data_IF_924674992782
#
_entry.id   IF_924674992782
#
_cell.length_a   1.000
_cell.length_b   1.000
_cell.length_c   1.000
_cell.angle_alpha   90.00
_cell.angle_beta   90.00
_cell.angle_gamma   90.00
#
_symmetry.space_group_name_H-M   'P 1'
#
loop_
_entity.id
_entity.type
_entity.pdbx_description
1 polymer ?
#
# COMPACT_ATOMS: atom_id res chain seq x y z
N UNK A 1 -19.21 -1.67 17.37
CA UNK A 1 -19.66 -0.96 16.47
C UNK A 1 -18.15 0.44 16.33
N UNK A 2 -18.41 0.54 17.52
CA UNK A 2 -17.15 1.53 17.59
C UNK A 2 -15.58 1.17 17.05
N UNK A 3 -15.19 -0.54 17.50
CA UNK A 3 -14.14 -1.12 17.37
C UNK A 3 -13.91 -1.46 15.49
N UNK A 4 -14.86 -1.68 14.68
CA UNK A 4 -14.83 -1.46 13.72
C UNK A 4 -14.64 -0.13 12.45
N UNK A 5 -15.01 0.84 12.54
CA UNK A 5 -14.57 2.42 12.38
C UNK A 5 -13.31 2.54 12.77
N UNK A 6 -12.67 2.23 14.19
CA UNK A 6 -11.39 2.18 14.58
C UNK A 6 -10.63 1.14 13.08
N UNK A 7 -10.50 0.15 13.18
CA UNK A 7 -9.82 -0.76 12.36
C UNK A 7 -9.93 0.13 10.98
N UNK A 8 -11.05 0.70 10.23
CA UNK A 8 -11.43 1.22 8.87
C UNK A 8 -10.46 2.20 8.71
N UNK A 9 -10.35 3.16 9.83
CA UNK A 9 -9.77 4.50 10.18
C UNK A 9 -7.82 4.25 9.74
N UNK A 10 -8.00 2.99 10.66
CA UNK A 10 -6.52 2.46 10.46
C UNK A 10 -5.74 2.09 9.57
N UNK A 11 -6.93 1.64 8.55
CA UNK A 11 -6.74 1.02 7.08
C UNK A 11 -6.47 2.64 6.05
N UNK A 12 -7.17 3.40 6.47
CA UNK A 12 -7.17 4.12 5.47
C UNK A 12 -5.88 5.48 5.80
N UNK A 13 -5.80 5.35 7.32
CA UNK A 13 -4.11 6.08 7.52
C UNK A 13 -2.89 5.22 7.10
N UNK A 14 -2.93 4.10 7.57
CA UNK A 14 -1.82 3.20 6.49
C UNK A 14 -1.85 3.13 4.75
N UNK A 15 -3.17 3.47 4.27
CA UNK A 15 -2.93 4.12 2.94
C UNK A 15 -2.84 5.30 2.65
N UNK A 16 -2.43 6.34 3.44
CA UNK A 16 -2.24 7.58 3.46
C UNK A 16 -0.87 7.39 3.77
N UNK A 17 -0.19 6.45 4.65
CA UNK A 17 1.17 6.24 4.96
C UNK A 17 2.26 5.82 3.37
N UNK A 18 1.59 4.75 2.78
CA UNK A 18 2.06 4.37 1.37
C UNK A 18 1.85 5.52 0.33
N UNK A 19 0.87 6.00 0.29
CA UNK A 19 1.07 7.53 -0.52
C UNK A 19 1.84 8.42 -0.83
N UNK A 20 2.39 8.73 1.03
CA UNK A 20 2.97 9.86 1.18
C UNK A 20 4.75 9.06 0.80
N UNK A 21 4.77 7.47 1.14
CA UNK A 21 6.03 6.94 1.21
C UNK A 21 6.59 7.27 -0.36
N UNK A 22 5.33 6.90 -0.92
CA UNK A 22 5.70 6.81 -3.20
C UNK A 22 5.89 8.18 -3.26
N UNK A 23 5.20 9.30 -2.51
CA UNK A 23 5.78 10.54 -2.98
C UNK A 23 6.93 11.27 -2.72
N UNK A 24 7.47 10.90 -1.51
CA UNK A 24 9.20 10.93 -1.01
C UNK A 24 9.90 9.96 -1.52
N UNK A 25 9.73 8.75 -2.24
CA UNK A 25 11.01 8.14 -3.10
C UNK A 25 10.68 8.69 -4.39
N UNK A 26 9.52 9.06 -4.93
CA UNK A 26 9.43 9.95 -6.21
C UNK A 26 10.11 11.14 -6.36
N UNK A 27 10.04 11.90 -5.11
CA UNK A 27 11.15 13.35 -4.97
C UNK A 27 12.19 12.62 -4.81
N UNK A 28 13.18 12.09 -3.94
CA UNK A 28 14.29 11.58 -3.68
C UNK A 28 14.87 10.92 -5.15
N UNK A 29 14.26 10.51 -5.95
CA UNK A 29 14.82 9.81 -7.02
C UNK A 29 15.30 10.31 -8.06
N UNK A 30 15.05 11.95 -8.27
CA UNK A 30 15.06 13.03 -9.13
C UNK A 30 16.74 13.83 -9.54
N UNK A 31 17.38 13.35 -8.56
CA UNK A 31 18.62 14.25 -8.72
C UNK A 31 19.95 13.14 -8.88
N UNK A 32 19.80 11.97 -9.31
CA UNK A 32 21.22 11.23 -9.72
C UNK A 32 20.07 9.91 -10.46
N UNK A 33 19.71 10.07 -11.45
CA UNK A 33 19.12 9.09 -12.20
C UNK A 33 19.58 7.20 -12.97
N UNK A 34 20.65 7.32 -12.10
CA UNK A 34 21.28 6.14 -12.11
C UNK A 34 20.92 4.70 -11.14
N UNK A 35 20.65 5.30 -10.42
CA UNK A 35 19.84 4.55 -8.56
C UNK A 35 18.19 4.81 -9.25
N UNK A 36 17.95 5.27 -9.88
CA UNK A 36 16.78 5.59 -10.17
C UNK A 36 15.65 4.41 -10.23
N UNK A 37 16.11 3.03 -10.80
CA UNK A 37 15.66 2.21 -11.07
C UNK A 37 15.19 1.29 -9.72
N UNK A 38 15.64 1.44 -8.67
CA UNK A 38 15.16 0.36 -7.30
C UNK A 38 14.32 1.56 -6.99
N UNK A 39 14.10 3.27 -6.55
CA UNK A 39 13.07 3.93 -6.07
C UNK A 39 11.83 3.25 -6.76
N UNK A 40 12.10 4.07 -8.45
CA UNK A 40 10.96 3.60 -9.67
C UNK A 40 10.05 2.06 -9.12
N UNK A 41 10.74 0.99 -8.89
CA UNK A 41 9.88 -0.01 -8.79
C UNK A 41 9.75 -0.31 -7.04
N UNK A 42 10.03 0.40 -6.23
CA UNK A 42 9.52 0.32 -5.65
C UNK A 42 8.31 1.23 -5.36
N UNK A 43 8.21 1.88 -6.00
CA UNK A 43 7.16 3.16 -5.95
C UNK A 43 6.10 2.15 -6.88
N UNK A 44 6.23 1.30 -7.63
CA UNK A 44 5.28 0.75 -8.12
C UNK A 44 4.89 -0.43 -7.08
N UNK A 45 5.39 -0.95 -6.74
CA UNK A 45 5.41 -1.69 -5.87
C UNK A 45 4.10 -1.84 -4.74
N UNK A 46 4.64 0.07 -4.43
CA UNK A 46 3.91 0.76 -2.79
C UNK A 46 2.50 1.17 -3.98
N UNK A 47 2.20 1.35 -5.25
CA UNK A 47 0.96 1.41 -6.17
C UNK A 47 0.28 0.27 -6.57
N UNK A 48 0.66 -0.67 -6.33
CA UNK A 48 0.30 -1.89 -6.33
C UNK A 48 -0.69 -2.35 -4.95
N UNK A 49 0.33 -2.04 -3.83
CA UNK A 49 0.10 -2.65 -2.36
C UNK A 49 -1.22 -1.40 -2.30
N UNK A 50 -1.32 -0.01 -2.61
CA UNK A 50 -2.47 1.12 -2.27
C UNK A 50 -3.52 0.39 -3.33
N UNK A 51 -3.41 0.04 -4.62
CA UNK A 51 -4.66 -0.46 -5.50
C UNK A 51 -5.79 -1.75 -4.76
N UNK A 52 -4.23 -2.10 -3.94
CA UNK A 52 -5.10 -3.67 -3.49
C UNK A 52 -5.94 -3.17 -2.51
N UNK A 53 -5.44 -2.41 -1.20
CA UNK A 53 -6.29 -1.93 -0.47
C UNK A 53 -7.47 -0.53 -1.13
N UNK A 54 -7.29 -0.45 -1.44
CA UNK A 54 -8.25 -0.03 -2.20
C UNK A 54 -10.13 -0.65 -2.80
N UNK A 55 -9.02 -1.71 -3.21
CA UNK A 55 -9.81 -2.70 -3.59
C UNK A 55 -10.60 -3.15 -2.42
N UNK A 56 -9.94 -3.70 -1.35
CA UNK A 56 -10.75 -3.95 0.48
C UNK A 56 -11.77 -3.39 0.86
N UNK A 57 -10.70 -1.89 0.50
CA UNK A 57 -11.97 -1.11 1.10
C UNK A 57 -13.85 -0.60 -0.07
N UNK A 58 -13.44 -0.82 -0.69
CA UNK A 58 -14.87 -0.80 -2.00
C UNK A 58 -15.75 -2.34 -1.06
N UNK A 59 -14.92 -3.58 -0.94
CA UNK A 59 -15.64 -4.78 -0.70
C UNK A 59 -16.51 -4.72 0.31
N UNK A 60 -15.34 -3.74 1.29
CA UNK A 60 -16.37 -3.80 2.43
C UNK A 60 -17.66 -2.07 2.39
N UNK A 61 -17.03 -1.05 1.46
CA UNK A 61 -18.23 -0.12 1.17
C UNK A 61 -19.82 -1.20 0.59
N UNK A 62 -18.99 -1.85 -0.11
CA UNK A 62 -20.43 -2.98 -0.88
C UNK A 62 -21.18 -3.96 0.11
N UNK A 63 -20.60 -4.28 1.62
CA UNK A 63 -21.41 -4.78 3.01
C UNK A 63 -20.71 -6.35 3.03
N UNK A 64 -20.02 -6.38 2.41
CA UNK A 64 -18.93 -7.78 2.33
C UNK A 64 -18.65 -7.93 3.57
N UNK A 65 -18.49 -9.21 4.29
CA UNK A 65 -18.30 -9.30 5.67
C UNK A 65 -16.56 -9.53 5.18
N UNK A 66 -16.35 -8.98 6.50
CA UNK A 66 -14.63 -8.79 6.72
C UNK A 66 -13.96 -10.07 6.80
N UNK A 67 -14.84 -10.90 7.39
CA UNK A 67 -14.26 -12.69 6.96
C UNK A 67 -13.90 -13.67 5.68
N UNK A 68 -14.47 -12.24 4.50
CA UNK A 68 -14.61 -12.64 3.09
C UNK A 68 -13.18 -13.13 2.33
N UNK A 69 -12.96 -14.27 2.10
CA UNK A 69 -11.78 -14.91 1.27
C UNK A 69 -10.96 -13.87 0.66
N UNK A 70 -12.05 -13.05 -0.18
CA UNK A 70 -10.87 -12.28 -1.65
C UNK A 70 -11.12 -10.76 -0.76
N UNK A 71 -11.62 -10.47 0.50
CA UNK A 71 -10.92 -9.23 0.99
C UNK A 71 -9.41 -9.73 1.91
N UNK A 72 -9.74 -10.89 2.22
CA UNK A 72 -8.21 -11.78 3.19
C UNK A 72 -7.44 -11.80 1.84
N UNK A 73 -7.63 -11.72 0.74
CA UNK A 73 -6.41 -11.91 -0.47
C UNK A 73 -6.14 -10.49 -0.36
N UNK A 74 -6.90 -9.33 -1.11
CA UNK A 74 -6.97 -8.42 -0.99
C UNK A 74 -5.54 -7.45 -0.55
N UNK A 75 -6.38 -7.38 0.89
CA UNK A 75 -4.95 -7.31 2.46
C UNK A 75 -3.63 -7.81 2.26
N UNK A 76 -3.47 -9.26 2.37
CA UNK A 76 -2.24 -9.96 2.31
C UNK A 76 -1.33 -9.55 1.36
N UNK A 77 -2.34 -9.18 -0.18
CA UNK A 77 -1.58 -8.48 -1.33
C UNK A 77 -0.80 -7.63 -1.12
N UNK A 78 -1.74 -6.60 -0.71
CA UNK A 78 -1.11 -5.52 -0.18
C UNK A 78 0.47 -5.37 0.83
N UNK A 79 -0.19 -6.40 1.91
CA UNK A 79 1.24 -6.26 2.73
C UNK A 79 2.27 -7.01 2.39
N UNK A 80 2.43 -7.67 1.26
CA UNK A 80 3.30 -8.59 0.57
C UNK A 80 4.03 -7.56 -0.09
N UNK A 81 3.57 -6.74 -0.82
CA UNK A 81 3.76 -5.61 -1.82
C UNK A 81 4.51 -4.72 -1.27
N UNK A 82 3.78 -3.88 0.01
CA UNK A 82 4.55 -2.90 0.66
C UNK A 82 5.83 -3.50 1.40
N UNK A 83 5.51 -4.81 1.63
CA UNK A 83 7.34 -5.19 2.06
C UNK A 83 8.07 -5.26 1.06
N UNK A 84 7.76 -6.17 -0.32
CA UNK A 84 8.81 -5.98 -1.41
C UNK A 84 9.47 -4.42 -1.87
N UNK A 85 8.33 -3.41 -1.90
CA UNK A 85 9.50 -1.78 -2.00
C UNK A 85 9.61 -1.78 -0.77
N UNK A 86 9.55 -1.76 0.31
CA UNK A 86 10.21 -1.69 1.18
C UNK A 86 11.64 -2.19 1.21
N UNK A 87 11.46 -3.62 1.41
CA UNK A 87 12.87 -4.09 0.87
C UNK A 87 14.17 -3.56 -0.25
N UNK A 88 13.61 -3.17 -0.96
CA UNK A 88 13.63 -2.63 -2.71
C UNK A 88 14.75 -1.15 -2.40
N UNK A 89 14.06 -0.34 -1.19
CA UNK A 89 14.44 0.68 -1.09
C UNK A 89 15.21 0.74 0.30
N UNK A 90 15.65 -0.17 0.88
CA UNK A 90 16.80 -0.57 2.15
C UNK A 90 17.92 -1.33 1.44
N UNK A 91 17.41 -1.75 0.34
CA UNK A 91 18.73 -2.51 -0.29
C UNK A 91 19.32 -1.22 -2.03
N UNK A 92 19.07 0.04 -2.14
CA UNK A 92 19.25 1.14 -2.63
C UNK A 92 20.37 1.68 -2.29
#
# INVERSE_FOLDING_TARGET
MQTQLASISAHLCHAGEIVDAIADATVKATADAQQTLAHIDAAKAFMIAADALYFAAEMIALGLPVDNPELEFWVRAADAKAAEGKAMLCAA
#
